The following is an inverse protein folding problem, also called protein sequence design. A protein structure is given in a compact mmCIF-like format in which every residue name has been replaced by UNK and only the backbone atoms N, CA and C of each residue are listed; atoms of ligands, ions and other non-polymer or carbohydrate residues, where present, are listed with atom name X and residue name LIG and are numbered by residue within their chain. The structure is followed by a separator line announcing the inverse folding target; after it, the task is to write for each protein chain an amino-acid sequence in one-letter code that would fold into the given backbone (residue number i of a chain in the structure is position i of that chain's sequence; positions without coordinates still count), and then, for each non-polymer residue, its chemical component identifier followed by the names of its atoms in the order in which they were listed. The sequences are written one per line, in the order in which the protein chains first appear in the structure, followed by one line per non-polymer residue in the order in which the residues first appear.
data_IF_635633396307
#
_entry.id   IF_635633396307
#
_cell.length_a   1.000
_cell.length_b   1.000
_cell.length_c   1.000
_cell.angle_alpha   90.00
_cell.angle_beta   90.00
_cell.angle_gamma   90.00
#
_symmetry.space_group_name_H-M   'P 1'
#
loop_
_entity.id
_entity.type
_entity.pdbx_description
1 polymer ?
#
# COMPACT_ATOMS: atom_id res chain seq x y z
N UNK A 1 18.75 -39.54 1.61
CA UNK A 1 17.06 -39.36 2.44
C UNK A 1 17.37 -38.69 3.50
N UNK A 2 16.56 -37.96 3.84
CA UNK A 2 15.96 -37.94 4.83
C UNK A 2 15.20 -38.50 5.39
N UNK A 3 14.72 -38.73 6.85
CA UNK A 3 13.79 -39.89 7.59
C UNK A 3 13.11 -39.06 7.99
N UNK A 4 11.76 -38.37 7.90
CA UNK A 4 10.62 -38.08 8.68
C UNK A 4 9.98 -39.33 9.11
N UNK A 5 10.05 -39.58 10.36
CA UNK A 5 8.93 -40.53 10.30
C UNK A 5 7.23 -40.54 10.66
N UNK A 6 6.39 -41.19 10.17
CA UNK A 6 5.16 -40.78 10.36
C UNK A 6 4.36 -40.00 11.80
N UNK A 7 5.10 -40.69 12.59
CA UNK A 7 5.06 -39.93 14.22
C UNK A 7 5.38 -38.37 14.39
N UNK A 8 6.34 -38.02 13.32
CA UNK A 8 6.79 -36.79 13.77
C UNK A 8 5.91 -35.89 12.72
N UNK A 9 5.85 -36.42 11.56
CA UNK A 9 4.68 -35.85 10.62
C UNK A 9 3.33 -35.59 11.62
N UNK A 10 2.34 -36.78 11.86
CA UNK A 10 1.31 -36.26 12.92
C UNK A 10 1.89 -35.57 14.20
N UNK A 11 2.77 -35.09 14.59
CA UNK A 11 3.39 -34.74 15.58
C UNK A 11 3.04 -33.36 15.61
N UNK A 12 3.76 -33.11 14.07
CA UNK A 12 3.73 -31.20 13.39
C UNK A 12 2.59 -31.06 12.85
N UNK A 13 1.89 -31.79 12.64
CA UNK A 13 0.41 -31.74 12.36
C UNK A 13 -0.52 -31.07 13.65
N UNK A 14 -0.60 -31.39 14.43
CA UNK A 14 -0.95 -31.59 15.74
C UNK A 14 -1.26 -29.77 15.71
N UNK A 15 -2.57 -29.12 16.08
CA UNK A 15 -2.95 -27.82 16.39
C UNK A 15 -1.51 -27.40 17.64
N UNK A 16 -1.31 -26.47 17.14
CA UNK A 16 -0.61 -25.87 18.34
C UNK A 16 -1.65 -25.53 19.79
N UNK A 17 -1.21 -26.36 20.29
CA UNK A 17 -2.18 -25.97 21.74
C UNK A 17 -1.47 -24.70 22.14
N UNK A 18 -2.32 -23.55 22.43
CA UNK A 18 -2.08 -22.22 23.43
C UNK A 18 -0.99 -22.70 24.31
N UNK A 19 0.30 -22.33 24.65
CA UNK A 19 1.35 -22.52 25.87
C UNK A 19 0.16 -22.88 26.88
N UNK A 20 0.56 -23.21 27.81
CA UNK A 20 -0.59 -23.34 29.39
C UNK A 20 0.33 -22.25 29.96
N UNK A 21 -0.18 -21.21 30.16
CA UNK A 21 0.73 -20.16 31.00
C UNK A 21 0.72 -18.42 30.34
N UNK A 22 0.19 -18.42 28.77
CA UNK A 22 0.12 -17.44 28.24
C UNK A 22 -0.65 -16.60 28.88
N UNK A 23 -0.18 -15.66 29.87
CA UNK A 23 -1.39 -15.07 30.46
C UNK A 23 -2.41 -14.19 29.45
N UNK A 24 -3.39 -13.49 29.73
CA UNK A 24 -4.10 -12.71 28.92
C UNK A 24 -4.32 -11.36 28.61
N UNK A 25 -3.15 -10.72 29.64
CA UNK A 25 -2.62 -9.20 29.69
C UNK A 25 -2.52 -8.56 28.19
N UNK A 26 -3.16 -7.86 28.02
CA UNK A 26 -3.63 -6.71 26.60
C UNK A 26 -4.53 -7.10 25.56
N UNK A 27 -5.03 -8.64 25.73
CA UNK A 27 -5.86 -8.96 24.61
C UNK A 27 -7.39 -8.32 24.54
N UNK A 28 -7.69 -7.80 25.42
CA UNK A 28 -9.12 -7.19 25.57
C UNK A 28 -10.09 -7.15 24.80
N UNK A 29 -9.58 -6.46 23.27
CA UNK A 29 -10.54 -6.29 22.42
C UNK A 29 -11.48 -7.75 21.87
N UNK A 30 -12.57 -8.25 21.75
CA UNK A 30 -13.31 -9.29 21.44
C UNK A 30 -12.37 -9.19 19.75
N UNK A 31 -12.18 -10.70 19.50
CA UNK A 31 -11.75 -10.25 17.91
C UNK A 31 -12.89 -10.06 17.39
N UNK A 32 -12.67 -8.75 16.46
CA UNK A 32 -13.46 -8.61 15.18
C UNK A 32 -13.65 -9.65 14.25
N UNK A 33 -15.05 -10.51 13.95
CA UNK A 33 -14.92 -11.34 13.19
C UNK A 33 -13.39 -11.07 12.31
N UNK A 34 -12.65 -12.71 12.06
CA UNK A 34 -11.59 -12.30 11.86
C UNK A 34 -12.10 -12.70 10.58
N UNK A 35 -11.76 -11.26 9.51
CA UNK A 35 -11.67 -11.66 8.15
C UNK A 35 -10.26 -12.14 7.66
N UNK A 36 -10.23 -13.20 7.01
CA UNK A 36 -8.73 -13.81 6.38
C UNK A 36 -7.74 -12.59 5.93
N UNK A 37 -7.28 -12.08 6.46
CA UNK A 37 -6.72 -11.28 5.90
C UNK A 37 -6.14 -11.35 4.79
N UNK A 38 -5.51 -12.75 4.44
CA UNK A 38 -5.00 -13.10 3.07
C UNK A 38 -6.31 -12.74 2.05
N UNK A 39 -7.46 -13.39 2.18
CA UNK A 39 -8.42 -13.15 1.58
C UNK A 39 -8.89 -11.85 0.99
N UNK A 40 -8.81 -10.68 2.02
CA UNK A 40 -8.67 -9.44 1.55
C UNK A 40 -7.98 -9.09 1.39
N UNK A 41 -6.79 -9.41 1.19
CA UNK A 41 -5.68 -8.72 0.18
C UNK A 41 -5.55 -8.93 -1.26
N UNK A 42 -6.25 -10.75 -1.30
CA UNK A 42 -6.28 -10.88 -2.34
C UNK A 42 -7.27 -10.33 -3.24
N UNK A 43 -8.90 -10.33 -2.55
CA UNK A 43 -9.85 -9.67 -3.35
C UNK A 43 -9.58 -8.19 -3.76
N UNK A 44 -8.61 -7.24 -2.27
CA UNK A 44 -8.65 -5.97 -2.95
C UNK A 44 -7.31 -5.84 -4.17
N UNK A 45 -6.49 -6.52 -4.49
CA UNK A 45 -5.12 -6.66 -5.43
C UNK A 45 -5.87 -7.61 -6.75
N UNK A 46 -6.72 -8.08 -6.97
CA UNK A 46 -7.11 -8.99 -7.90
C UNK A 46 -6.49 -10.67 -7.93
N UNK A 47 -6.12 -10.57 -6.84
CA UNK A 47 -5.21 -12.00 -6.43
C UNK A 47 -6.09 -13.48 -7.53
N UNK A 48 -5.52 -14.32 -7.64
CA UNK A 48 -6.29 -15.03 -8.16
C UNK A 48 -6.12 -16.08 -6.73
N UNK A 49 -6.62 -17.33 -7.22
CA UNK A 49 -6.48 -18.75 -5.49
C UNK A 49 -5.22 -18.42 -5.89
N UNK A 50 -4.68 -19.37 -7.29
CA UNK A 50 -3.28 -19.82 -7.15
C UNK A 50 -2.05 -19.16 -6.63
N UNK A 51 -2.37 -17.48 -6.23
CA UNK A 51 -1.61 -16.37 -6.28
C UNK A 51 -1.39 -16.66 -4.58
N UNK A 52 -2.92 -16.70 -4.07
CA UNK A 52 -3.30 -16.91 -2.46
C UNK A 52 -2.32 -18.09 -1.44
N UNK A 53 -2.79 -19.33 -2.70
CA UNK A 53 -1.96 -20.41 -2.03
C UNK A 53 -0.23 -20.47 -2.10
N UNK A 54 -0.25 -19.97 -3.23
CA UNK A 54 1.82 -19.52 -3.08
C UNK A 54 1.90 -18.70 -2.37
N UNK A 55 1.23 -17.10 -1.60
CA UNK A 55 1.19 -16.54 -0.89
C UNK A 55 1.73 -17.50 0.45
N UNK A 56 0.47 -18.21 0.85
CA UNK A 56 0.45 -18.66 1.97
C UNK A 56 1.38 -19.80 1.99
N UNK A 57 1.97 -20.59 1.42
CA UNK A 57 3.14 -21.40 1.56
C UNK A 57 4.28 -20.51 1.11
N UNK A 58 4.50 -19.86 0.53
CA UNK A 58 6.11 -18.77 1.30
C UNK A 58 5.92 -18.60 2.72
N UNK A 59 4.35 -17.86 2.94
CA UNK A 59 4.73 -17.60 4.27
C UNK A 59 4.87 -17.58 5.40
N UNK A 60 4.37 -19.84 5.22
CA UNK A 60 3.84 -20.20 6.43
C UNK A 60 5.31 -20.53 7.08
N UNK A 61 6.99 -20.80 6.54
CA UNK A 61 7.97 -20.58 7.67
C UNK A 61 8.18 -19.37 8.25
N UNK A 62 7.86 -18.31 8.02
CA UNK A 62 8.16 -16.82 8.80
C UNK A 62 6.95 -16.56 10.23
N UNK A 63 5.79 -18.06 10.05
CA UNK A 63 4.70 -17.93 11.51
C UNK A 63 4.63 -19.46 11.81
N UNK A 64 5.39 -20.26 11.17
CA UNK A 64 5.26 -21.80 12.33
C UNK A 64 6.61 -22.08 11.85
N UNK A 65 8.13 -22.29 12.27
CA UNK A 65 9.19 -22.77 12.49
C UNK A 65 8.85 -24.49 12.52
N UNK A 66 8.02 -24.86 12.66
CA UNK A 66 7.84 -26.50 11.80
C UNK A 66 7.61 -26.84 10.27
N UNK A 67 7.13 -25.75 9.92
CA UNK A 67 6.97 -25.32 8.00
C UNK A 67 8.98 -25.47 7.97
N UNK A 68 9.86 -25.00 8.49
CA UNK A 68 10.75 -24.91 7.97
C UNK A 68 11.52 -26.47 7.63
N UNK A 69 11.45 -26.89 8.81
CA UNK A 69 12.14 -28.33 8.64
C UNK A 69 10.83 -29.61 7.53
N UNK A 70 9.81 -28.80 7.56
CA UNK A 70 8.92 -29.81 6.63
C UNK A 70 9.50 -29.66 4.96
N UNK A 71 9.65 -28.57 4.96
CA UNK A 71 10.01 -27.72 3.35
C UNK A 71 11.16 -28.20 3.06
N UNK A 72 12.68 -28.62 4.15
CA UNK A 72 13.97 -28.57 4.12
C UNK A 72 14.08 -30.35 3.72
N UNK A 73 12.93 -31.17 4.36
CA UNK A 73 12.54 -32.43 4.18
C UNK A 73 11.82 -32.82 2.55
N UNK A 74 11.03 -31.60 2.05
CA UNK A 74 10.32 -31.66 0.85
C UNK A 74 11.37 -31.36 -0.27
N UNK A 75 12.66 -30.67 0.15
CA UNK A 75 13.17 -30.09 -0.72
C UNK A 75 14.69 -31.41 -1.03
N UNK A 76 14.28 -32.45 -0.14
CA UNK A 76 16.16 -33.34 0.13
C UNK A 76 16.64 -32.39 0.65
N UNK A 77 17.08 -31.40 1.19
CA UNK A 77 17.88 -30.64 1.57
C UNK A 77 17.35 -29.84 3.07
N UNK A 78 17.86 -30.13 4.01
CA UNK A 78 18.27 -29.37 4.99
C UNK A 78 18.58 -28.37 5.51
N UNK A 79 18.85 -27.58 4.26
CA UNK A 79 19.93 -26.25 4.60
C UNK A 79 18.70 -25.15 3.91
N UNK A 80 17.31 -25.98 2.70
CA UNK A 80 16.53 -25.20 2.49
C UNK A 80 15.00 -25.24 3.07
N UNK A 81 15.33 -24.17 3.82
CA UNK A 81 14.08 -23.92 5.05
C UNK A 81 12.92 -22.97 4.45
N UNK A 82 12.95 -22.64 3.27
CA UNK A 82 12.12 -21.79 3.07
C UNK A 82 11.64 -23.28 1.56
N UNK A 83 9.96 -22.84 1.13
CA UNK A 83 9.20 -23.17 -0.19
C UNK A 83 10.34 -22.86 -1.74
N UNK A 84 10.68 -24.10 -2.37
CA UNK A 84 10.61 -23.67 -3.36
C UNK A 84 10.06 -23.45 -4.64
N UNK A 85 10.13 -23.37 -5.77
CA UNK A 85 9.15 -22.80 -6.88
C UNK A 85 8.72 -24.20 -6.95
N UNK A 86 9.59 -25.32 -7.55
CA UNK A 86 8.83 -26.27 -7.44
C UNK A 86 7.87 -27.42 -6.51
N UNK A 87 8.42 -26.95 -5.09
CA UNK A 87 7.92 -27.26 -3.90
C UNK A 87 6.24 -26.52 -3.79
N UNK A 88 6.60 -25.14 -3.70
CA UNK A 88 5.34 -24.58 -4.29
C UNK A 88 3.93 -25.02 -5.12
N UNK A 89 4.55 -25.12 -6.52
CA UNK A 89 3.70 -26.02 -7.42
C UNK A 89 2.74 -27.14 -6.98
N UNK A 90 4.48 -28.32 -6.93
CA UNK A 90 3.68 -29.62 -5.99
C UNK A 90 2.72 -29.50 -4.98
N UNK A 91 3.21 -28.77 -4.12
CA UNK A 91 1.86 -28.51 -3.15
C UNK A 91 0.57 -28.23 -3.22
N UNK A 92 0.50 -27.27 -4.68
CA UNK A 92 -0.58 -26.52 -4.86
C UNK A 92 -1.33 -28.07 -6.35
N UNK A 93 -0.83 -29.20 -6.63
CA UNK A 93 -1.19 -30.49 -7.24
C UNK A 93 -0.93 -29.58 -8.53
N UNK A 94 0.03 -28.64 -8.99
CA UNK A 94 0.41 -27.92 -10.53
C UNK A 94 1.45 -28.38 -11.22
N UNK A 95 1.42 -29.05 -12.18
CA UNK A 95 2.70 -29.87 -12.77
C UNK A 95 3.80 -28.60 -12.73
N UNK A 96 4.89 -28.95 -12.23
CA UNK A 96 6.04 -27.93 -12.65
C UNK A 96 6.45 -27.65 -14.08
N UNK A 97 5.96 -27.96 -14.92
CA UNK A 97 6.33 -27.77 -16.40
C UNK A 97 5.03 -27.04 -16.92
N UNK A 98 3.98 -26.61 -16.17
CA UNK A 98 3.10 -26.08 -16.31
C UNK A 98 3.85 -24.50 -16.23
N UNK A 99 3.11 -23.62 -18.18
CA UNK A 99 3.72 -22.50 -18.12
C UNK A 99 2.94 -21.16 -17.51
N UNK A 100 1.62 -21.42 -17.55
CA UNK A 100 0.44 -20.40 -16.50
C UNK A 100 0.92 -20.17 -15.46
N UNK A 101 1.39 -21.47 -14.69
CA UNK A 101 1.98 -21.64 -12.85
C UNK A 101 2.92 -20.75 -12.49
N UNK A 102 4.42 -21.11 -13.88
CA UNK A 102 5.35 -20.47 -13.93
C UNK A 102 5.22 -18.68 -14.24
N UNK A 103 4.41 -17.96 -15.07
CA UNK A 103 4.57 -17.47 -14.96
C UNK A 103 3.60 -16.25 -14.05
N UNK A 104 3.31 -16.83 -13.10
CA UNK A 104 2.68 -16.48 -11.90
C UNK A 104 3.81 -15.66 -10.71
N UNK A 105 5.06 -16.62 -11.32
CA UNK A 105 6.21 -16.28 -10.49
C UNK A 105 6.97 -15.14 -11.46
N UNK A 106 6.79 -14.81 -12.72
CA UNK A 106 7.09 -14.07 -12.94
C UNK A 106 7.55 -12.81 -12.90
N UNK A 107 9.37 -11.86 -12.92
CA UNK A 107 8.83 -10.40 -12.18
C UNK A 107 7.63 -9.63 -12.56
N UNK A 108 6.91 -9.94 -13.86
CA UNK A 108 6.13 -8.44 -14.51
C UNK A 108 4.28 -9.39 -13.47
N UNK A 109 4.81 -10.53 -12.85
CA UNK A 109 3.24 -11.20 -12.69
C UNK A 109 2.94 -10.81 -11.07
N UNK A 110 1.60 -10.32 -10.79
CA UNK A 110 1.03 -9.48 -9.57
C UNK A 110 1.85 -9.98 -8.42
N UNK A 111 2.10 -11.26 -7.91
CA UNK A 111 2.86 -11.31 -6.60
C UNK A 111 4.21 -10.81 -6.58
N UNK A 112 4.70 -10.69 -7.42
CA UNK A 112 6.38 -10.44 -7.32
C UNK A 112 6.06 -8.72 -7.65
N UNK A 113 5.26 -8.26 -8.74
CA UNK A 113 5.38 -7.11 -9.63
C UNK A 113 4.58 -5.99 -8.48
N UNK A 114 3.94 -6.68 -7.47
CA UNK A 114 3.13 -5.34 -6.56
C UNK A 114 3.78 -5.93 -4.92
N UNK A 115 4.98 -6.89 -5.19
CA UNK A 115 5.52 -6.42 -4.18
C UNK A 115 5.58 -7.72 -2.59
N UNK A 116 4.93 -8.36 -3.07
CA UNK A 116 4.23 -9.73 -2.21
C UNK A 116 5.05 -10.70 -1.95
N UNK A 117 5.95 -10.97 -2.73
CA UNK A 117 6.77 -12.47 -2.92
C UNK A 117 8.05 -11.78 -3.82
N UNK A 118 9.02 -12.20 -2.91
CA UNK A 118 10.06 -12.07 -3.64
C UNK A 118 10.56 -13.67 -4.19
N UNK A 119 11.01 -13.84 -5.08
CA UNK A 119 11.66 -15.42 -5.61
C UNK A 119 13.35 -14.86 -5.36
N UNK A 120 14.16 -15.53 -4.45
CA UNK A 120 15.16 -15.40 -4.33
C UNK A 120 16.01 -16.60 -5.45
N UNK A 121 17.42 -16.24 -5.25
CA UNK A 121 18.50 -17.20 -6.00
C UNK A 121 18.30 -16.84 -7.56
N UNK A 122 18.17 -16.03 -8.20
CA UNK A 122 18.12 -15.33 -9.73
C UNK A 122 19.35 -16.26 -10.32
N UNK A 123 20.25 -16.68 -9.70
CA UNK A 123 21.21 -17.68 -10.32
C UNK A 123 20.53 -18.77 -10.73
N UNK A 124 20.11 -19.54 -9.68
CA UNK A 124 19.22 -20.69 -10.09
C UNK A 124 18.50 -20.92 -10.87
N UNK A 125 18.29 -22.24 -11.91
CA UNK A 125 16.90 -22.50 -12.49
C UNK A 125 15.67 -22.34 -11.40
N UNK A 126 14.62 -21.74 -12.36
CA UNK A 126 13.70 -21.43 -11.54
C UNK A 126 12.45 -22.19 -10.35
N UNK A 127 12.63 -23.50 -11.18
CA UNK A 127 12.10 -24.89 -10.04
C UNK A 127 12.91 -24.86 -8.73
N UNK A 128 14.09 -24.03 -8.60
CA UNK A 128 15.25 -24.74 -7.31
C UNK A 128 15.32 -23.03 -6.54
N UNK A 129 14.71 -21.87 -7.20
CA UNK A 129 14.69 -20.52 -6.45
C UNK A 129 13.73 -20.98 -5.24
N UNK A 130 14.10 -19.89 -3.88
CA UNK A 130 13.42 -19.76 -3.03
C UNK A 130 12.42 -18.71 -3.06
N UNK A 131 10.99 -19.09 -2.51
CA UNK A 131 9.88 -18.12 -2.25
C UNK A 131 10.00 -17.16 -0.97
N UNK A 132 10.12 -16.25 -1.08
CA UNK A 132 10.00 -15.14 0.61
C UNK A 132 8.79 -14.35 0.68
N UNK A 133 8.30 -13.80 1.78
CA UNK A 133 7.38 -13.04 2.17
C UNK A 133 8.50 -12.02 2.46
N UNK A 134 8.11 -10.43 2.06
CA UNK A 134 8.59 -9.13 2.97
C UNK A 134 8.09 -9.44 4.05
N UNK A 135 9.01 -8.85 5.15
CA UNK A 135 8.81 -8.65 6.31
C UNK A 135 7.35 -7.75 6.61
N UNK A 136 7.44 -6.87 6.35
CA UNK A 136 6.24 -5.74 6.02
C UNK A 136 5.05 -6.69 5.27
N UNK A 137 4.47 -7.16 4.64
CA UNK A 137 3.83 -7.75 4.20
C UNK A 137 3.20 -9.02 5.08
N UNK A 138 3.97 -9.64 5.66
CA UNK A 138 4.06 -10.57 7.07
C UNK A 138 3.35 -10.16 8.18
N UNK A 139 4.15 -8.71 8.53
CA UNK A 139 2.99 -7.98 9.70
C UNK A 139 1.61 -7.53 9.39
N UNK A 140 1.36 -7.27 8.18
CA UNK A 140 0.26 -6.59 7.88
C UNK A 140 -0.22 -7.42 8.06
N UNK A 141 -0.13 -9.16 7.15
CA UNK A 141 -0.71 -10.47 7.16
C UNK A 141 -1.23 -10.73 8.81
N UNK A 142 -0.95 -10.27 9.54
CA UNK A 142 -0.86 -10.31 10.86
C UNK A 142 -1.48 -9.61 11.93
N UNK A 143 -1.83 -8.66 11.47
CA UNK A 143 -2.55 -7.35 11.73
C UNK A 143 -2.02 -5.75 12.30
N UNK A 144 -0.31 -6.03 11.63
CA UNK A 144 0.56 -4.86 12.26
C UNK A 144 -0.13 -3.87 11.12
N UNK A 145 -0.73 -2.87 11.25
CA UNK A 145 -0.79 -1.68 10.00
C UNK A 145 -0.06 -0.23 10.45
N UNK A 146 0.96 -0.97 10.85
CA UNK A 146 2.20 0.16 11.22
C UNK A 146 3.11 0.40 10.29
N UNK A 147 3.41 1.73 9.33
CA UNK A 147 4.16 1.68 8.25
C UNK A 147 6.11 0.63 8.75
N UNK A 148 6.65 0.96 7.67
CA UNK A 148 7.96 -0.09 7.66
C UNK A 148 8.57 1.89 8.41
N UNK A 149 9.10 1.33 9.28
CA UNK A 149 10.11 3.05 9.90
C UNK A 149 10.62 3.70 8.79
N UNK A 150 11.43 3.08 7.78
CA UNK A 150 12.01 3.51 6.54
C UNK A 150 11.33 4.65 6.22
N UNK A 151 10.04 3.98 5.44
CA UNK A 151 9.11 4.60 4.84
C UNK A 151 8.12 5.75 5.85
N UNK A 152 8.08 5.61 7.13
CA UNK A 152 7.36 6.29 8.31
C UNK A 152 8.14 7.58 8.08
N UNK A 153 9.35 7.82 7.76
CA UNK A 153 10.28 9.06 8.46
C UNK A 153 9.51 9.84 6.96
N UNK A 154 9.43 9.60 6.20
CA UNK A 154 8.98 9.96 4.66
C UNK A 154 7.62 10.55 4.45
N UNK A 155 6.63 10.08 5.32
CA UNK A 155 5.41 10.25 5.22
C UNK A 155 4.97 11.41 6.07
N UNK A 156 4.06 12.11 5.92
CA UNK A 156 3.70 13.67 6.77
C UNK A 156 2.23 13.53 6.76
N UNK A 157 1.77 14.19 8.01
CA UNK A 157 0.46 14.02 7.68
C UNK A 157 -0.54 14.90 6.59
N UNK A 158 -1.80 14.61 6.81
CA UNK A 158 -2.23 15.69 5.37
C UNK A 158 -3.13 17.17 6.53
N UNK A 159 -2.74 17.68 5.74
CA UNK A 159 -4.20 19.28 6.71
C UNK A 159 -5.02 18.51 6.82
N UNK A 160 -5.80 18.88 8.05
CA UNK A 160 -7.19 19.23 8.48
C UNK A 160 -7.94 20.31 7.15
N UNK A 161 -9.06 19.64 6.50
CA UNK A 161 -9.50 20.10 5.66
C UNK A 161 -10.17 21.34 6.17
N UNK A 162 -10.32 22.28 5.70
CA UNK A 162 -11.05 23.57 6.06
C UNK A 162 -12.56 23.00 6.70
N UNK A 163 -13.00 23.90 7.92
CA UNK A 163 -14.52 24.30 8.18
C UNK A 163 -15.25 25.25 7.45
N UNK A 164 -15.54 24.62 6.05
CA UNK A 164 -16.43 25.12 5.36
C UNK A 164 -17.78 25.60 6.11
N UNK A 165 -18.10 27.04 6.16
CA UNK A 165 -19.43 27.69 6.14
C UNK A 165 -20.92 27.25 5.65
N UNK A 166 -20.61 26.65 4.83
CA UNK A 166 -21.52 26.83 3.55
C UNK A 166 -21.48 27.08 2.58
N UNK A 167 -20.38 27.99 2.49
CA UNK A 167 -20.60 29.41 1.31
C UNK A 167 -19.68 29.18 0.20
N UNK A 168 -18.67 28.03 0.11
CA UNK A 168 -18.02 27.48 -0.74
C UNK A 168 -18.22 26.19 -1.59
N UNK A 169 -18.84 26.95 -2.38
CA UNK A 169 -19.86 26.10 -3.18
C UNK A 169 -19.09 24.85 -4.57
N UNK A 170 -18.53 25.83 -4.89
CA UNK A 170 -17.32 25.42 -5.99
C UNK A 170 -16.32 24.60 -5.30
N UNK A 171 -15.21 24.84 -4.02
CA UNK A 171 -14.90 23.54 -3.51
C UNK A 171 -15.30 22.13 -2.89
N UNK A 172 -16.59 22.90 -2.42
CA UNK A 172 -17.32 21.77 -1.72
C UNK A 172 -17.60 20.59 -2.93
N UNK A 173 -17.89 21.08 -4.06
CA UNK A 173 -19.11 20.53 -5.48
C UNK A 173 -17.39 19.39 -5.87
N UNK A 174 -16.17 20.44 -6.00
CA UNK A 174 -14.80 19.51 -6.53
C UNK A 174 -14.97 18.89 -5.66
N UNK A 175 -14.70 18.51 -4.49
CA UNK A 175 -14.02 17.73 -3.27
C UNK A 175 -14.92 16.60 -3.55
N UNK A 176 -16.33 17.05 -3.81
CA UNK A 176 -17.18 15.85 -3.63
C UNK A 176 -17.30 14.69 -4.86
N UNK A 177 -17.12 15.46 -6.07
CA UNK A 177 -16.49 15.26 -7.70
C UNK A 177 -15.33 14.30 -7.25
N UNK A 178 -13.75 15.03 -6.99
CA UNK A 178 -13.03 14.07 -6.72
C UNK A 178 -13.33 13.01 -6.17
N UNK A 179 -13.71 12.65 -4.83
CA UNK A 179 -14.35 11.97 -3.63
C UNK A 179 -15.31 10.98 -4.55
N UNK A 180 -15.72 11.21 -5.28
CA UNK A 180 -16.52 10.19 -6.14
C UNK A 180 -15.66 9.26 -6.97
N UNK A 181 -14.95 10.07 -7.71
CA UNK A 181 -14.10 9.35 -8.94
C UNK A 181 -12.83 8.79 -8.07
N UNK A 182 -12.20 9.34 -6.81
CA UNK A 182 -11.35 8.36 -6.10
C UNK A 182 -11.84 6.84 -5.99
N UNK A 183 -13.05 6.13 -6.01
CA UNK A 183 -13.94 5.12 -5.13
C UNK A 183 -14.04 4.59 -6.31
N UNK A 184 -14.29 5.44 -7.76
CA UNK A 184 -14.93 4.36 -9.20
C UNK A 184 -13.75 3.82 -9.88
N UNK A 185 -13.63 2.42 -10.10
CA UNK A 185 -12.90 1.74 -11.16
C UNK A 185 -12.61 2.62 -12.34
N UNK A 186 -11.61 2.47 -13.15
CA UNK A 186 -10.07 1.96 -12.71
C UNK A 186 -9.61 3.27 -11.61
N UNK A 187 -8.77 2.77 -10.80
CA UNK A 187 -8.01 3.44 -9.79
C UNK A 187 -7.51 4.74 -10.63
N UNK A 188 -7.81 6.19 -9.67
CA UNK A 188 -7.37 7.38 -10.14
C UNK A 188 -6.15 7.70 -10.00
N UNK A 189 -5.16 8.29 -11.10
CA UNK A 189 -4.17 9.07 -11.12
C UNK A 189 -4.39 10.61 -11.14
N UNK A 190 -4.64 11.39 -10.57
CA UNK A 190 -4.98 12.90 -10.60
C UNK A 190 -4.03 13.91 -10.92
N UNK A 191 -3.60 14.98 -11.59
CA UNK A 191 -2.91 16.07 -11.16
C UNK A 191 -3.17 17.35 -10.83
N UNK A 192 -3.69 17.63 -9.41
CA UNK A 192 -3.89 18.82 -8.75
C UNK A 192 -3.20 19.87 -9.35
N UNK A 193 -3.48 21.15 -10.38
CA UNK A 193 -2.68 22.19 -10.52
C UNK A 193 -3.09 23.53 -9.26
N UNK A 194 -2.07 23.78 -8.57
CA UNK A 194 -2.08 24.56 -7.83
C UNK A 194 -2.14 26.10 -8.05
N UNK A 195 -3.11 27.05 -8.24
CA UNK A 195 -2.47 28.44 -8.28
C UNK A 195 -1.90 28.49 -6.87
N UNK A 196 -1.98 28.36 -5.64
CA UNK A 196 -1.19 28.93 -4.59
C UNK A 196 -1.02 27.42 -4.02
N UNK A 197 0.32 27.36 -3.51
CA UNK A 197 0.77 26.69 -2.79
C UNK A 197 0.01 26.10 -1.84
N UNK A 198 -0.56 24.70 -1.27
CA UNK A 198 -1.30 23.93 -0.57
C UNK A 198 -2.78 23.84 -1.04
N UNK A 199 -3.15 24.67 -2.38
CA UNK A 199 -4.75 24.54 -2.64
C UNK A 199 -5.22 23.26 -3.02
N UNK A 200 -4.13 22.57 -3.97
CA UNK A 200 -4.49 21.13 -4.06
C UNK A 200 -4.58 20.26 -3.04
N UNK A 201 -3.36 20.32 -2.61
CA UNK A 201 -3.28 19.19 -0.57
C UNK A 201 -4.58 19.57 0.14
N UNK A 202 -5.01 20.52 0.02
CA UNK A 202 -6.15 21.10 0.52
C UNK A 202 -7.50 20.16 -0.06
N UNK A 203 -7.56 20.36 -1.35
CA UNK A 203 -8.86 19.55 -1.78
C UNK A 203 -8.57 17.99 -1.76
N UNK A 204 -7.22 17.19 -1.96
CA UNK A 204 -6.67 16.45 -1.65
C UNK A 204 -6.99 15.64 -0.26
N UNK A 205 -7.09 16.14 0.64
CA UNK A 205 -7.08 15.90 2.23
C UNK A 205 -8.61 15.86 2.20
N UNK A 206 -9.53 16.63 1.22
CA UNK A 206 -10.97 17.39 1.91
C UNK A 206 -11.60 15.45 0.90
N UNK A 207 -11.04 15.78 -0.23
CA UNK A 207 -11.69 14.77 -0.90
C UNK A 207 -11.30 13.07 -0.84
N UNK A 208 -10.55 12.63 0.05
CA UNK A 208 -10.13 11.67 0.57
C UNK A 208 -10.57 11.52 1.57
N UNK A 209 -11.20 12.20 2.88
CA UNK A 209 -11.82 11.95 3.72
C UNK A 209 -13.16 12.16 3.14
N UNK A 210 -13.95 12.50 2.73
CA UNK A 210 -15.47 12.52 1.79
C UNK A 210 -15.15 11.21 1.23
N UNK A 211 -14.08 10.62 0.98
CA UNK A 211 -14.11 9.21 0.08
C UNK A 211 -14.17 7.71 1.15
N UNK A 212 -13.58 8.66 2.65
CA UNK A 212 -13.35 7.65 3.18
C UNK A 212 -12.46 6.68 3.43
N UNK A 213 -10.89 7.34 2.26
CA UNK A 213 -9.77 6.70 1.92
C UNK A 213 -8.98 7.17 3.00
N UNK A 214 -8.07 6.25 3.36
CA UNK A 214 -6.69 6.50 3.90
C UNK A 214 -5.56 7.06 3.09
N UNK A 215 -4.69 7.47 3.87
CA UNK A 215 -4.09 8.41 2.60
C UNK A 215 -2.49 8.43 2.91
N UNK A 216 -1.74 7.81 2.12
CA UNK A 216 -0.20 8.40 2.38
C UNK A 216 0.49 9.81 1.88
N UNK A 217 0.18 11.31 2.77
CA UNK A 217 1.38 11.84 2.19
C UNK A 217 3.02 11.87 2.18
N UNK A 218 3.46 11.58 1.02
CA UNK A 218 4.84 11.42 0.98
C UNK A 218 5.61 12.63 0.23
N UNK A 219 6.86 12.74 1.54
CA UNK A 219 7.56 13.39 0.53
C UNK A 219 9.11 13.00 0.96
N UNK A 220 9.58 12.03 0.69
CA UNK A 220 10.68 11.10 0.26
C UNK A 220 11.05 11.24 -1.04
N UNK A 221 12.56 10.19 -0.84
CA UNK A 221 13.31 9.99 -2.73
C UNK A 221 12.46 9.10 -3.25
N UNK A 222 12.78 8.89 -4.26
CA UNK A 222 12.28 8.26 -5.53
C UNK A 222 12.38 6.46 -5.03
N UNK A 223 13.92 6.15 -4.59
CA UNK A 223 14.23 4.87 -4.09
C UNK A 223 13.03 3.85 -3.15
N UNK A 224 12.35 5.00 -2.71
CA UNK A 224 11.30 4.49 -1.70
C UNK A 224 10.34 4.30 -2.38
N UNK A 225 9.78 4.61 -3.37
CA UNK A 225 8.40 4.73 -4.03
C UNK A 225 8.33 2.71 -4.66
N UNK A 226 8.89 2.04 -4.29
CA UNK A 226 8.82 0.64 -4.02
C UNK A 226 7.98 0.41 -2.72
N UNK A 227 8.72 0.65 -2.04
CA UNK A 227 7.74 0.57 -0.64
C UNK A 227 6.47 1.38 -0.44
N UNK A 228 6.57 2.53 -0.24
CA UNK A 228 5.48 3.58 -0.83
C UNK A 228 4.21 2.81 -1.24
N UNK A 229 4.15 2.18 -2.44
CA UNK A 229 3.17 1.59 -3.30
C UNK A 229 3.12 -0.08 -2.74
N UNK A 230 3.45 -0.62 -1.88
CA UNK A 230 3.63 -1.80 -1.37
C UNK A 230 2.24 -1.14 0.08
N UNK A 231 2.95 -0.34 0.68
CA UNK A 231 2.37 0.37 1.89
C UNK A 231 0.80 0.67 1.32
N UNK A 232 0.97 1.48 0.08
CA UNK A 232 -0.61 1.52 -0.54
C UNK A 232 -1.48 0.78 -0.77
N UNK A 233 -0.94 -0.75 -1.24
CA UNK A 233 -1.68 -1.51 -1.55
C UNK A 233 -2.18 -2.59 -0.34
N UNK A 234 -1.47 -2.70 0.89
CA UNK A 234 -1.54 -3.46 1.95
C UNK A 234 -2.77 -2.45 2.59
N UNK A 235 -2.91 -1.31 2.85
CA UNK A 235 -3.69 -0.18 3.76
C UNK A 235 -4.68 0.18 2.86
N UNK A 236 -4.65 -0.23 1.66
CA UNK A 236 -5.43 0.54 0.58
C UNK A 236 -5.68 2.22 0.45
N UNK A 237 -4.49 2.50 0.77
CA UNK A 237 -5.01 3.88 0.97
C UNK A 237 -4.17 4.58 -0.83
N UNK A 238 -4.58 5.60 -0.99
CA UNK A 238 -4.12 6.58 -1.84
C UNK A 238 -3.03 7.36 -1.61
N UNK A 239 -2.17 7.45 -2.91
CA UNK A 239 -0.73 8.32 -2.65
C UNK A 239 -1.31 9.48 -2.53
N UNK A 240 -0.45 10.46 -2.37
CA UNK A 240 -0.88 11.86 -2.17
C UNK A 240 0.91 12.63 -1.89
N UNK A 241 1.18 13.00 -3.58
CA UNK A 241 2.42 14.37 -3.42
C UNK A 241 2.08 15.73 -3.33
N UNK A 242 3.04 16.02 -2.59
CA UNK A 242 2.76 17.58 -3.05
C UNK A 242 4.35 18.21 -3.73
N UNK A 243 4.97 17.13 -3.53
CA UNK A 243 6.25 17.83 -4.33
C UNK A 243 6.70 17.01 -5.36
N UNK A 244 7.59 17.31 -6.20
CA UNK A 244 7.83 16.35 -7.18
C UNK A 244 9.40 16.82 -7.58
N UNK A 245 9.88 16.31 -8.03
CA UNK A 245 11.63 15.94 -8.17
C UNK A 245 12.27 17.20 -9.73
N UNK A 246 12.65 17.33 -9.40
CA UNK A 246 13.96 17.83 -10.99
C UNK A 246 12.87 17.55 -12.05
N UNK A 247 13.34 16.12 -12.12
CA UNK A 247 12.49 14.99 -13.40
C UNK A 247 11.74 14.66 -12.85
N UNK A 248 10.09 14.91 -13.08
CA UNK A 248 9.27 14.09 -12.64
C UNK A 248 8.99 13.09 -13.50
N UNK A 249 9.26 12.71 -14.60
CA UNK A 249 8.82 11.98 -15.76
C UNK A 249 9.21 10.14 -15.13
N UNK A 250 9.79 9.96 -15.08
CA UNK A 250 9.51 8.61 -14.43
C UNK A 250 8.89 8.31 -13.11
N UNK A 251 9.00 9.15 -12.27
CA UNK A 251 8.06 9.19 -11.01
C UNK A 251 6.90 9.19 -11.18
N UNK A 252 6.26 9.69 -12.30
CA UNK A 252 4.85 10.26 -12.68
C UNK A 252 4.82 8.80 -13.80
N UNK A 253 5.36 8.42 -14.35
CA UNK A 253 4.46 7.06 -15.00
C UNK A 253 4.60 6.06 -13.98
N UNK A 254 5.66 5.78 -13.21
CA UNK A 254 5.88 4.71 -12.38
C UNK A 254 4.21 4.85 -11.64
N UNK A 255 3.90 5.98 -10.63
CA UNK A 255 2.56 5.58 -10.10
C UNK A 255 1.69 5.78 -10.80
N UNK A 256 1.54 6.23 -12.34
CA UNK A 256 0.13 6.13 -13.25
C UNK A 256 -0.01 4.76 -13.18
N UNK A 257 1.03 4.27 -13.72
CA UNK A 257 0.75 2.56 -13.86
C UNK A 257 1.00 1.42 -12.80
N UNK A 258 0.61 2.21 -11.40
CA UNK A 258 1.21 1.25 -9.87
C UNK A 258 -0.22 1.10 -10.08
N UNK A 259 -1.82 0.80 -10.44
CA UNK A 259 -2.54 0.40 -9.99
C UNK A 259 -3.30 1.32 -8.32
N UNK A 260 -2.46 1.90 -8.24
CA UNK A 260 -3.24 2.73 -6.88
C UNK A 260 -3.90 3.98 -7.03
N UNK A 261 -4.93 4.86 -6.27
CA UNK A 261 -5.00 5.74 -6.17
C UNK A 261 -3.93 6.97 -6.10
N UNK A 262 -4.02 7.70 -6.99
CA UNK A 262 -2.69 8.76 -6.87
C UNK A 262 -3.09 9.97 -7.23
N UNK A 263 -2.52 11.36 -5.73
CA UNK A 263 -3.32 12.33 -6.13
C UNK A 263 -1.79 13.13 -6.29
N UNK A 264 -1.53 14.12 -7.44
CA UNK A 264 -0.21 14.88 -7.24
C UNK A 264 -0.60 16.29 -7.21
N UNK A 265 0.13 17.15 -6.37
CA UNK A 265 -0.48 18.35 -6.29
C UNK A 265 0.87 19.20 -6.55
N UNK A 266 0.92 20.72 -6.92
CA UNK A 266 1.84 21.12 -7.52
C UNK A 266 1.84 22.25 -8.69
N UNK A 267 2.34 23.89 -8.10
CA UNK A 267 2.59 24.78 -9.14
C UNK A 267 3.42 25.12 -9.88
N UNK A 268 3.47 23.51 -10.93
CA UNK A 268 4.01 23.72 -12.37
C UNK A 268 2.99 23.05 -12.94
N UNK A 269 2.63 23.81 -14.76
CA UNK A 269 1.94 22.90 -15.27
C UNK A 269 2.51 20.95 -15.74
N UNK A 270 1.57 20.73 -15.49
CA UNK A 270 1.32 19.72 -15.91
C UNK A 270 2.28 19.25 -17.71
N UNK A 271 3.23 18.45 -17.69
CA UNK A 271 3.75 18.34 -18.87
C UNK A 271 3.40 16.84 -19.64
N UNK A 272 2.64 16.28 -20.72
CA UNK A 272 1.98 15.50 -20.90
C UNK A 272 3.39 13.90 -21.37
N UNK A 273 4.35 15.00 -21.69
CA UNK A 273 5.90 13.89 -21.62
C UNK A 273 6.12 13.20 -20.05
N UNK A 274 5.70 13.65 -19.39
CA UNK A 274 5.61 12.75 -18.26
C UNK A 274 5.27 11.30 -18.41
N UNK A 275 4.30 11.48 -19.02
CA UNK A 275 3.48 9.71 -19.25
C UNK A 275 3.60 9.54 -20.98
N UNK A 276 3.89 7.71 -20.83
CA UNK A 276 4.05 7.06 -21.96
C UNK A 276 2.41 7.43 -22.74
N UNK A 277 2.24 7.23 -24.06
CA UNK A 277 1.02 7.51 -24.76
C UNK A 277 0.49 5.96 -24.58
N UNK A 278 -0.56 5.84 -23.91
CA UNK A 278 -1.10 4.90 -23.81
C UNK A 278 -1.27 4.52 -22.43
N UNK A 279 -0.29 4.55 -21.10
CA UNK A 279 -0.84 4.03 -20.29
C UNK A 279 -0.88 5.02 -19.31
N UNK A 280 -2.40 5.23 -18.47
CA UNK A 280 -2.36 5.93 -17.85
C UNK A 280 -2.44 7.75 -17.41
N UNK A 281 -2.71 8.16 -18.70
CA UNK A 281 -2.48 9.50 -18.34
C UNK A 281 -3.19 10.31 -17.07
N UNK A 282 -2.63 11.08 -16.45
CA UNK A 282 -3.17 11.63 -15.05
C UNK A 282 -4.14 12.53 -15.54
N UNK A 283 -6.00 12.77 -14.81
CA UNK A 283 -6.68 13.67 -14.64
C UNK A 283 -6.05 14.83 -14.34
N UNK A 284 -5.49 15.92 -15.22
CA UNK A 284 -5.28 17.08 -14.70
C UNK A 284 -6.47 17.82 -14.78
N UNK A 285 -6.57 18.63 -12.77
CA UNK A 285 -7.66 19.53 -12.45
C UNK A 285 -6.61 20.90 -12.22
N UNK A 286 -7.24 21.58 -12.11
CA UNK A 286 -6.87 22.85 -11.44
C UNK A 286 -7.74 22.88 -10.43
N UNK A 287 -6.92 23.14 -9.13
CA UNK A 287 -7.41 23.27 -7.90
C UNK A 287 -8.45 24.48 -7.72
N UNK A 288 -9.64 24.26 -6.88
CA UNK A 288 -10.50 25.83 -6.44
C UNK A 288 -9.17 26.42 -5.21
N UNK A 289 -9.46 27.73 -5.36
CA UNK A 289 -8.72 28.64 -4.96
C UNK A 289 -9.35 28.86 -3.33
N UNK A 290 -8.74 28.43 -2.11
CA UNK A 290 -9.39 28.56 -1.00
C UNK A 290 -9.98 30.17 -0.76
N UNK A 291 -11.42 29.64 -0.84
CA UNK A 291 -12.04 31.64 0.09
C UNK A 291 -11.22 31.87 1.00
N UNK A 292 -11.84 33.15 1.56
CA UNK A 292 -11.21 33.56 2.59
C UNK A 292 -11.65 32.95 4.06
N UNK A 293 -11.68 31.67 3.94
CA UNK A 293 -11.57 30.70 5.47
C UNK A 293 -10.05 30.64 6.16
N UNK A 294 -9.05 31.32 5.28
CA UNK A 294 -7.74 31.43 5.84
C UNK A 294 -7.91 32.25 7.27
N UNK A 295 -8.48 33.28 7.61
CA UNK A 295 -8.94 33.99 8.50
C UNK A 295 -9.62 33.19 10.09
N UNK A 296 -10.58 32.43 9.37
CA UNK A 296 -11.22 31.57 10.33
C UNK A 296 -10.28 30.14 10.60
N UNK A 297 -9.12 29.72 9.78
CA UNK A 297 -7.68 28.60 9.74
C UNK A 297 -7.15 29.62 11.27
N UNK A 298 -6.75 30.61 10.86
CA UNK A 298 -5.61 31.33 11.81
C UNK A 298 -6.51 31.91 13.13
N UNK A 299 -7.80 31.71 12.85
CA UNK A 299 -9.04 32.16 14.23
C UNK A 299 -8.65 30.99 15.25
N UNK A 300 -8.97 29.93 14.87
CA UNK A 300 -9.27 28.67 15.41
C UNK A 300 -7.88 28.15 15.93
N UNK A 301 -6.36 28.53 15.52
CA UNK A 301 -5.18 28.49 16.00
C UNK A 301 -5.02 29.54 16.85
N UNK A 302 -4.73 30.66 16.65
CA UNK A 302 -4.98 31.77 17.75
C UNK A 302 -5.68 31.95 18.79
N UNK A 303 -6.93 31.92 18.62
CA UNK A 303 -7.85 31.95 19.28
C UNK A 303 -9.16 33.10 19.00
N UNK A 304 -10.54 32.86 19.51
CA UNK A 304 -10.94 33.61 18.81
C UNK A 304 -10.58 35.75 19.23
N UNK A 305 -9.78 35.77 19.74
CA UNK A 305 -9.70 37.27 19.49
C UNK A 305 -7.83 37.98 19.94
N UNK A 306 -7.50 37.51 18.97
CA UNK A 306 -5.83 37.69 18.57
C UNK A 306 -5.74 39.47 18.93
N UNK A 307 -5.09 39.58 19.44
CA UNK A 307 -4.73 40.99 19.65
C UNK A 307 -4.72 42.00 18.85
N UNK A 308 -4.69 41.64 17.54
CA UNK A 308 -4.14 42.56 16.30
C UNK A 308 -5.09 41.97 15.19
N UNK A 309 -5.31 42.91 14.57
CA UNK A 309 -6.26 42.79 13.18
C UNK A 309 -6.15 41.76 12.28
N UNK A 310 -6.48 40.16 12.86
CA UNK A 310 -6.12 39.40 12.00
C UNK A 310 -6.21 39.35 10.44
N UNK A 311 -7.53 39.84 9.74
CA UNK A 311 -8.26 39.94 9.19
C UNK A 311 -7.11 41.06 8.00
N UNK A 312 -6.85 42.04 8.37
CA UNK A 312 -5.67 42.92 7.79
C UNK A 312 -4.30 42.01 7.40
N UNK A 313 -3.56 41.24 8.53
CA UNK A 313 -2.69 40.70 8.79
C UNK A 313 -2.48 39.66 7.87
N UNK A 314 -3.73 39.14 7.38
CA UNK A 314 -3.26 37.86 6.77
C UNK A 314 -4.14 37.97 5.04
N UNK A 315 -4.15 39.00 5.04
CA UNK A 315 -4.98 40.02 4.03
C UNK A 315 -4.08 39.91 2.20
N UNK A 316 -2.69 40.49 2.74
CA UNK A 316 -1.23 40.21 1.91
C UNK A 316 -1.45 38.80 1.60
N UNK A 317 -1.76 37.62 2.28
CA UNK A 317 -1.60 36.06 1.77
C UNK A 317 -3.03 35.43 1.34
N UNK A 318 -4.13 36.15 0.91
CA UNK A 318 -4.94 36.11 0.29
C UNK A 318 -4.75 36.09 -1.29
#
# INVERSE_FOLDING_TARGET
GLYLSEDAVRRLLRPAEPAPGAAPDDLTAAPAPAQDPVAGLCARLGLTELDAALLVIALAPDLDRAFEQLYGYLNDDVSRRRATVALALDLCGIPVHSATARARLHPTAPLVSLGLLIVEEPERPLLSRSLRVPDRVVAHLLGDDTPDPALAAHLRPLPEPPRTDGSDDEFARFTDLLAARLTAAPPLTAYLRESREGDGLSCAASALRTAGLPALHFAGPEDRVPDLLREARLSGAAIVLATLPEEPGPLVRELAASGVPVLITGTRPYDPQWCDHGAGDPLVLEAPRRGTGAVLAWAAVLGAEPGFDLAATVAPYH
#
